data_IF_347463753221
#
_entry.id   IF_347463753221
#
_cell.length_a   1.000
_cell.length_b   1.000
_cell.length_c   1.000
_cell.angle_alpha   90.00
_cell.angle_beta   90.00
_cell.angle_gamma   90.00
#
_symmetry.space_group_name_H-M   'P 1'
#
loop_
_entity.id
_entity.type
_entity.pdbx_description
1 polymer ?
#
# COMPACT_ATOMS: atom_id res chain seq x y z
N UNK A 1 -28.91 17.61 -0.96
CA UNK A 1 -27.99 16.29 -1.48
C UNK A 1 -27.61 15.08 -0.66
N UNK A 2 -28.40 13.84 -1.19
CA UNK A 2 -27.90 12.59 -0.37
C UNK A 2 -25.89 12.63 0.16
N UNK A 3 -25.76 12.11 1.18
CA UNK A 3 -24.78 11.42 1.52
C UNK A 3 -24.11 10.46 0.66
N UNK A 4 -23.63 11.06 -0.19
CA UNK A 4 -22.74 9.81 -1.21
C UNK A 4 -21.71 8.94 -0.33
N UNK A 5 -21.91 7.23 -0.32
CA UNK A 5 -21.47 6.78 -0.09
C UNK A 5 -20.22 6.52 0.23
N UNK A 6 -19.43 6.10 0.81
CA UNK A 6 -17.30 5.83 0.96
C UNK A 6 -17.62 4.43 1.02
N UNK A 7 -17.11 4.00 0.33
CA UNK A 7 -16.41 2.70 0.07
C UNK A 7 -14.72 2.34 0.20
N UNK A 8 -14.63 1.32 1.35
CA UNK A 8 -13.31 1.62 1.78
C UNK A 8 -12.55 0.78 0.61
N UNK A 9 -11.89 0.49 -0.05
CA UNK A 9 -10.90 -0.39 -1.42
C UNK A 9 -9.62 -0.49 -0.02
N UNK A 10 -9.09 -1.91 -0.34
CA UNK A 10 -8.03 -2.74 0.36
C UNK A 10 -7.40 -3.15 -0.57
N UNK A 11 -6.02 -2.64 -0.95
CA UNK A 11 -5.46 -3.53 -2.15
C UNK A 11 -4.28 -4.39 -1.53
N UNK A 12 -4.32 -5.84 -1.62
CA UNK A 12 -3.79 -6.73 -1.19
C UNK A 12 -2.69 -7.17 -1.87
N UNK A 13 -2.36 -6.67 -3.09
CA UNK A 13 -1.48 -7.50 -4.46
C UNK A 13 0.05 -7.87 -4.04
N UNK A 14 0.44 -6.98 -3.03
CA UNK A 14 2.10 -6.55 -2.76
C UNK A 14 2.28 -8.22 -1.99
N UNK A 15 3.75 -8.78 -2.16
CA UNK A 15 4.06 -9.80 -1.27
C UNK A 15 5.51 -9.38 -0.29
N UNK A 16 5.82 -8.22 -0.73
CA UNK A 16 6.96 -7.44 0.32
C UNK A 16 8.28 -7.71 0.45
N UNK A 17 8.53 -7.64 -0.72
CA UNK A 17 10.01 -9.05 -1.21
C UNK A 17 11.18 -8.16 -0.44
N UNK A 18 11.39 -6.96 0.00
CA UNK A 18 11.94 -6.55 0.61
C UNK A 18 12.41 -6.75 2.06
N UNK A 19 11.33 -7.13 2.67
CA UNK A 19 11.27 -7.65 4.01
C UNK A 19 11.35 -9.60 4.07
N UNK A 20 11.49 -10.13 3.00
CA UNK A 20 12.64 -11.68 2.86
C UNK A 20 13.40 -11.78 4.06
N UNK A 21 13.63 -12.62 5.22
CA UNK A 21 12.70 -14.25 5.18
C UNK A 21 11.60 -13.93 6.06
N UNK A 22 10.90 -12.82 6.75
CA UNK A 22 9.82 -12.94 6.75
C UNK A 22 8.66 -13.05 6.15
N UNK A 23 8.46 -12.04 4.86
CA UNK A 23 7.46 -11.71 3.67
C UNK A 23 7.58 -13.12 2.73
N UNK A 24 6.82 -13.76 2.15
CA UNK A 24 6.83 -14.72 1.12
C UNK A 24 6.03 -14.69 0.49
N UNK A 25 5.79 -15.43 -0.82
CA UNK A 25 4.41 -15.50 -1.76
C UNK A 25 3.10 -16.22 -0.90
N UNK A 26 3.71 -17.08 -0.37
CA UNK A 26 2.38 -17.62 0.94
C UNK A 26 2.42 -16.75 2.18
N UNK A 27 3.29 -15.90 2.13
CA UNK A 27 2.67 -15.18 3.44
C UNK A 27 3.28 -13.69 3.39
N UNK A 28 2.27 -13.42 2.42
CA UNK A 28 2.98 -11.73 2.26
C UNK A 28 3.28 -10.45 3.28
N UNK A 29 3.71 -9.31 3.11
CA UNK A 29 4.17 -8.22 4.51
C UNK A 29 2.77 -7.98 5.30
N UNK A 30 1.86 -8.10 4.45
CA UNK A 30 0.10 -7.22 5.32
C UNK A 30 -0.01 -8.57 6.50
N UNK A 31 0.48 -9.56 5.75
CA UNK A 31 -0.59 -10.53 6.89
C UNK A 31 0.92 -11.43 8.08
N UNK A 32 1.77 -10.15 7.92
CA UNK A 32 2.37 -10.77 8.99
C UNK A 32 2.29 -10.77 10.12
N UNK A 33 2.28 -11.20 11.81
CA UNK A 33 1.86 -11.14 12.96
C UNK A 33 2.91 -10.41 13.56
N UNK A 34 3.58 -9.32 12.87
CA UNK A 34 4.48 -8.46 13.73
C UNK A 34 4.22 -7.12 14.34
N UNK A 35 3.26 -6.71 14.24
CA UNK A 35 2.83 -5.16 14.56
C UNK A 35 1.26 -5.15 15.44
N UNK A 36 1.94 -5.61 17.11
CA UNK A 36 0.94 -5.32 17.87
C UNK A 36 -0.05 -6.15 17.94
N UNK A 37 0.55 -7.77 17.73
CA UNK A 37 -0.23 -8.85 17.92
C UNK A 37 -1.61 -8.91 16.88
N UNK A 38 -1.59 -8.24 15.47
CA UNK A 38 -2.49 -7.95 14.62
C UNK A 38 -1.65 -7.58 13.31
N UNK A 39 -1.77 -8.51 12.08
CA UNK A 39 -1.55 -7.82 10.74
C UNK A 39 -1.73 -6.74 10.22
N UNK A 40 -1.25 -6.11 9.18
CA UNK A 40 -0.92 -4.91 8.59
C UNK A 40 -2.48 -4.77 8.27
N UNK A 41 -2.94 -5.42 7.40
CA UNK A 41 -4.12 -5.64 7.08
C UNK A 41 -5.25 -5.53 7.19
N UNK A 42 -5.21 -6.52 8.84
CA UNK A 42 -6.51 -6.38 9.76
C UNK A 42 -6.80 -4.61 10.42
N UNK A 43 -5.35 -4.39 10.54
CA UNK A 43 -5.17 -2.92 11.19
C UNK A 43 -5.55 -1.52 10.37
N UNK A 44 -5.20 -2.09 9.12
CA UNK A 44 -6.01 -1.01 7.83
C UNK A 44 -7.16 -1.02 7.67
N UNK A 45 -7.90 -2.63 7.95
CA UNK A 45 -9.94 -3.13 7.73
C UNK A 45 -9.87 -2.62 9.01
N UNK A 46 -9.53 -2.17 10.41
CA UNK A 46 -10.25 -2.07 11.48
C UNK A 46 -10.03 -0.16 11.51
N UNK A 47 -9.22 0.30 11.16
CA UNK A 47 -8.77 1.39 11.02
C UNK A 47 -9.83 2.69 10.24
N UNK A 48 -10.45 1.99 8.92
CA UNK A 48 -11.60 2.32 8.14
C UNK A 48 -12.48 2.15 8.36
N UNK A 49 -13.24 1.47 9.47
CA UNK A 49 -14.53 0.46 9.62
C UNK A 49 -15.36 1.71 9.82
N UNK A 50 -15.49 2.86 10.75
CA UNK A 50 -16.02 3.97 10.80
C UNK A 50 -16.96 4.73 9.95
N UNK A 51 -15.56 5.06 8.93
CA UNK A 51 -15.40 6.29 8.08
C UNK A 51 -16.27 5.47 6.97
N UNK A 52 -16.44 3.92 6.61
CA UNK A 52 -16.98 3.49 5.34
C UNK A 52 -17.92 2.85 5.85
N UNK A 53 -18.92 3.17 4.63
CA UNK A 53 -20.51 1.45 4.40
C UNK A 53 -20.12 0.37 3.92
N UNK A 54 -19.43 0.95 3.63
CA UNK A 54 -18.83 -1.03 2.82
C UNK A 54 -16.95 -1.13 2.36
N UNK A 55 -17.00 -2.29 2.45
CA UNK A 55 -15.39 -2.44 2.22
C UNK A 55 -15.52 -3.43 1.08
N UNK A 56 -14.21 -3.13 0.01
CA UNK A 56 -13.50 -4.41 -1.18
C UNK A 56 -12.96 -4.87 -0.86
N UNK A 57 -11.97 -5.64 -0.93
CA UNK A 57 -10.91 -6.24 -1.17
C UNK A 57 -10.48 -6.51 -2.49
N UNK A 58 -9.74 -5.73 -2.71
CA UNK A 58 -8.91 -6.29 -4.32
C UNK A 58 -7.48 -7.19 -3.99
N UNK A 59 -7.34 -8.36 -4.72
CA UNK A 59 -6.11 -8.84 -4.60
C UNK A 59 -6.23 -10.42 -5.17
N UNK A 60 -5.13 -10.79 -5.33
CA UNK A 60 -4.92 -11.90 -6.22
C UNK A 60 -5.08 -13.38 -5.47
N UNK A 61 -5.44 -13.89 -6.16
CA UNK A 61 -6.03 -15.27 -6.25
C UNK A 61 -5.13 -15.45 -4.72
N UNK A 62 -3.96 -15.89 -4.61
CA UNK A 62 -2.97 -16.65 -3.85
C UNK A 62 -3.69 -16.01 -2.22
N UNK A 63 -3.85 -14.95 -2.30
CA UNK A 63 -3.71 -13.82 -1.08
C UNK A 63 -5.74 -14.19 0.07
N UNK A 64 -6.63 -14.52 -1.60
CA UNK A 64 -7.74 -14.56 -1.24
C UNK A 64 -8.31 -15.15 0.49
N UNK A 65 -7.25 -16.30 0.63
CA UNK A 65 -7.85 -16.76 1.72
C UNK A 65 -7.70 -16.45 3.01
N UNK A 66 -6.21 -15.85 3.09
CA UNK A 66 -5.77 -15.01 3.90
C UNK A 66 -6.78 -13.62 4.44
N UNK A 67 -6.98 -12.89 3.46
CA UNK A 67 -7.88 -11.72 2.97
C UNK A 67 -9.17 -12.35 3.99
N UNK A 68 -10.04 -13.41 3.80
CA UNK A 68 -11.18 -13.78 3.84
C UNK A 68 -11.18 -14.23 4.57
N UNK A 69 -10.39 -14.65 5.90
CA UNK A 69 -9.98 -15.28 7.15
C UNK A 69 -9.95 -14.13 7.96
N UNK A 70 -9.05 -13.13 7.89
CA UNK A 70 -9.37 -11.92 8.50
C UNK A 70 -10.48 -10.67 8.41
N UNK A 71 -11.17 -10.77 7.31
CA UNK A 71 -12.05 -10.14 6.98
C UNK A 71 -13.61 -10.90 7.36
N UNK A 72 -13.59 -12.52 7.51
CA UNK A 72 -14.36 -12.65 8.71
C UNK A 72 -13.73 -12.68 10.20
N UNK A 73 -13.45 -12.05 10.44
CA UNK A 73 -13.37 -11.58 12.09
C UNK A 73 -14.19 -10.16 12.11
N UNK A 74 -14.54 -9.31 11.11
CA UNK A 74 -15.32 -8.02 11.16
C UNK A 74 -16.66 -8.75 11.03
N UNK A 75 -17.84 -8.38 12.03
CA UNK A 75 -18.94 -8.41 11.39
C UNK A 75 -19.70 -7.03 10.33
N UNK A 76 -19.43 -6.91 9.39
CA UNK A 76 -19.73 -6.40 8.63
C UNK A 76 -19.49 -6.65 6.80
N UNK A 77 -20.65 -6.25 6.22
CA UNK A 77 -20.85 -6.60 4.51
C UNK A 77 -19.39 -6.63 4.00
N UNK A 78 -19.01 -7.51 2.98
CA UNK A 78 -17.85 -7.07 2.56
C UNK A 78 -17.60 -7.51 1.11
N UNK A 79 -17.40 -6.93 0.01
CA UNK A 79 -16.87 -7.62 -1.81
C UNK A 79 -15.38 -7.87 -1.65
N UNK A 80 -15.11 -9.69 -2.02
CA UNK A 80 -13.80 -9.86 -2.55
C UNK A 80 -13.77 -9.80 -3.82
N UNK A 81 -13.06 -9.22 -4.66
CA UNK A 81 -12.26 -9.46 -6.06
C UNK A 81 -11.14 -9.79 -5.99
N UNK A 82 -11.19 -10.89 -6.70
CA UNK A 82 -10.16 -12.02 -6.88
C UNK A 82 -9.38 -11.86 -7.98
N UNK A 83 -7.97 -10.97 -8.33
CA UNK A 83 -7.41 -11.44 -9.43
C UNK A 83 -6.94 -12.33 -9.75
N UNK A 84 -7.03 -13.44 -10.91
CA UNK A 84 -6.40 -14.55 -11.15
C UNK A 84 -5.03 -14.33 -11.64
N UNK A 85 -5.15 -13.06 -12.12
CA UNK A 85 -3.91 -12.70 -12.60
C UNK A 85 -3.27 -11.10 -12.26
N UNK A 86 -2.19 -10.84 -11.18
CA UNK A 86 -2.40 -9.15 -11.27
C UNK A 86 -2.55 -8.65 -11.80
N UNK A 87 -2.70 -6.88 -11.79
CA UNK A 87 -2.56 -5.69 -13.49
C UNK A 87 -2.25 -4.73 -12.81
N UNK A 88 -1.54 -4.76 -11.56
CA UNK A 88 -1.13 -3.22 -10.73
C UNK A 88 -2.01 -2.21 -10.37
N UNK A 89 -2.25 -1.27 -10.23
CA UNK A 89 -3.50 -1.00 -9.13
C UNK A 89 -4.29 0.17 -10.11
N UNK A 90 -4.20 0.77 -11.00
CA UNK A 90 -5.12 1.03 -12.37
C UNK A 90 -5.99 0.09 -12.29
N UNK A 91 -5.78 -1.40 -12.69
CA UNK A 91 -6.97 -2.37 -13.21
C UNK A 91 -7.89 -2.86 -11.46
N UNK A 92 -7.06 -2.85 -10.47
CA UNK A 92 -7.38 -3.16 -9.14
C UNK A 92 -8.17 -2.07 -8.86
N UNK A 93 -8.16 -0.87 -8.92
CA UNK A 93 -9.17 0.27 -8.66
C UNK A 93 -10.31 0.38 -9.24
N UNK A 94 -9.80 0.23 -10.95
CA UNK A 94 -11.80 -0.11 -11.70
C UNK A 94 -12.31 -1.40 -11.64
N UNK A 95 -11.74 -2.29 -11.26
CA UNK A 95 -12.84 -3.64 -10.35
C UNK A 95 -13.45 -2.54 -9.15
N UNK A 96 -13.21 -2.41 -8.53
CA UNK A 96 -13.48 -1.77 -6.99
C UNK A 96 -14.87 -0.65 -7.57
N UNK A 97 -14.07 0.39 -8.15
CA UNK A 97 -15.15 1.38 -9.49
C UNK A 97 -16.32 0.60 -9.90
N UNK A 98 -16.51 -0.41 -11.05
CA UNK A 98 -17.27 -0.89 -11.53
C UNK A 98 -18.08 -1.66 -10.48
N UNK A 99 -16.98 -2.07 -9.15
CA UNK A 99 -18.63 -2.94 -8.29
C UNK A 99 -19.16 -1.65 -7.25
N UNK A 100 -19.00 -0.42 -7.20
CA UNK A 100 -19.19 0.55 -7.04
C UNK A 100 -20.32 1.56 -7.68
N UNK A 101 -21.21 1.93 -6.89
CA UNK A 101 -22.10 2.94 -7.92
C UNK A 101 -21.53 4.36 -8.63
N UNK A 102 -21.99 5.04 -9.45
CA UNK A 102 -20.74 6.17 -9.93
C UNK A 102 -20.22 7.17 -9.29
N UNK A 103 -21.23 7.20 -8.20
CA UNK A 103 -21.21 8.79 -7.18
C UNK A 103 -20.97 8.51 -5.76
N UNK A 104 -20.18 7.07 -5.81
CA UNK A 104 -20.20 6.29 -4.36
C UNK A 104 -18.18 6.53 -4.24
N UNK A 105 -17.96 7.24 -3.32
CA UNK A 105 -16.86 7.72 -2.62
C UNK A 105 -15.80 6.30 -2.65
N UNK A 106 -14.67 5.93 -3.60
CA UNK A 106 -13.95 5.56 -2.87
C UNK A 106 -13.04 5.95 -2.16
N UNK A 107 -12.09 5.09 -1.16
CA UNK A 107 -11.34 5.41 -0.45
C UNK A 107 -10.38 4.16 -0.44
N UNK A 108 -9.23 4.26 -1.56
CA UNK A 108 -8.44 3.72 -1.68
C UNK A 108 -7.14 3.28 -0.79
N UNK A 109 -6.77 2.33 -0.10
CA UNK A 109 -5.74 2.17 0.98
C UNK A 109 -4.93 1.29 0.48
N UNK A 110 -3.24 1.18 0.24
CA UNK A 110 -2.60 -0.10 0.52
C UNK A 110 -2.78 -0.65 1.83
N UNK A 111 -2.69 -2.13 1.56
CA UNK A 111 -3.31 -3.09 3.13
C UNK A 111 -1.94 -3.07 3.64
N UNK A 112 -0.90 -2.21 3.63
CA UNK A 112 0.86 -3.01 3.88
C UNK A 112 1.53 -2.18 4.49
N UNK A 113 0.64 -0.82 5.02
CA UNK A 113 0.80 0.14 6.08
C UNK A 113 0.92 0.36 7.08
N UNK A 114 1.96 1.29 8.14
CA UNK A 114 1.64 1.68 9.68
C UNK A 114 0.85 2.57 9.64
N UNK A 115 -0.11 3.28 10.09
CA UNK A 115 -0.75 4.43 10.33
C UNK A 115 -0.82 4.71 11.86
N UNK A 116 -0.66 5.52 12.39
CA UNK A 116 -0.64 6.11 13.90
C UNK A 116 -1.42 7.62 14.13
N UNK A 117 -1.98 7.34 14.94
CA UNK A 117 -2.85 8.90 15.58
C UNK A 117 -4.21 9.01 14.50
N UNK A 118 -5.37 8.56 15.22
CA UNK A 118 -6.54 7.72 14.02
C UNK A 118 -7.34 9.02 14.54
N UNK A 119 -7.11 10.18 15.37
CA UNK A 119 -7.88 11.48 14.67
C UNK A 119 -7.51 12.39 13.86
N UNK A 120 -6.03 12.26 13.60
CA UNK A 120 -5.54 13.23 12.33
C UNK A 120 -5.96 12.57 11.33
N UNK A 121 -5.79 11.33 11.04
CA UNK A 121 -5.87 10.27 9.58
C UNK A 121 -7.56 10.21 9.62
N UNK A 122 -8.59 10.60 10.85
CA UNK A 122 -9.77 10.56 10.40
C UNK A 122 -10.19 11.84 9.68
N UNK A 123 -9.43 13.32 10.82
CA UNK A 123 -9.38 14.61 9.89
C UNK A 123 -8.89 14.80 8.37
N UNK A 124 -8.16 14.31 8.24
CA UNK A 124 -7.58 14.01 6.62
C UNK A 124 -8.46 13.40 5.80
N UNK A 125 -8.94 12.48 6.00
CA UNK A 125 -10.42 11.20 5.77
C UNK A 125 -11.54 12.10 5.16
N UNK A 126 -11.90 12.93 5.98
CA UNK A 126 -12.96 13.80 6.22
C UNK A 126 -12.70 14.69 5.06
N UNK A 127 -11.85 15.67 4.89
CA UNK A 127 -11.47 16.60 3.87
C UNK A 127 -11.03 15.84 3.12
N UNK A 128 -10.58 14.57 2.70
CA UNK A 128 -10.56 13.72 1.24
C UNK A 128 -12.11 13.98 0.69
N UNK A 129 -12.56 13.11 1.65
CA UNK A 129 -14.45 13.03 1.60
C UNK A 129 -14.81 14.23 0.71
N UNK A 130 -14.20 15.47 1.53
CA UNK A 130 -15.42 16.16 0.86
C UNK A 130 -14.57 16.98 -0.19
N UNK A 131 -13.37 16.92 -0.95
CA UNK A 131 -12.87 16.76 -2.19
C UNK A 131 -13.23 16.57 -3.10
N UNK A 132 -13.15 14.72 -3.02
CA UNK A 132 -13.64 13.80 -3.74
C UNK A 132 -15.48 13.96 -3.96
N UNK A 133 -16.43 14.73 -2.76
CA UNK A 133 -17.49 14.91 -3.48
C UNK A 133 -17.52 16.32 -4.50
N UNK A 134 -16.32 17.17 -4.72
CA UNK A 134 -16.46 18.00 -5.71
C UNK A 134 -15.84 17.71 -6.82
N UNK A 135 -15.89 16.77 -6.65
CA UNK A 135 -15.09 15.63 -8.46
C UNK A 135 -13.89 15.94 -8.48
N UNK A 136 -12.72 16.10 -7.47
CA UNK A 136 -11.42 15.87 -7.51
C UNK A 136 -11.10 14.53 -7.55
N UNK A 137 -9.94 14.22 -7.73
CA UNK A 137 -8.91 12.94 -7.31
C UNK A 137 -8.12 13.80 -6.44
N UNK A 138 -8.38 12.68 -5.73
CA UNK A 138 -7.96 13.49 -3.65
C UNK A 138 -6.20 12.17 -3.59
N UNK A 139 -5.00 12.57 -3.53
CA UNK A 139 -4.16 11.98 -2.42
C UNK A 139 -3.97 12.77 -1.15
N UNK A 140 -2.73 11.43 -0.40
CA UNK A 140 -2.57 12.45 0.61
C UNK A 140 -1.28 12.56 0.65
N UNK A 141 -0.67 13.40 1.54
CA UNK A 141 0.67 13.97 1.26
C UNK A 141 1.41 13.93 2.67
N UNK A 142 2.50 13.55 2.57
CA UNK A 142 2.89 13.08 3.84
C UNK A 142 4.42 14.05 3.89
N UNK A 143 4.62 14.88 5.12
CA UNK A 143 5.59 15.80 5.06
C UNK A 143 7.09 15.27 4.79
N UNK A 144 8.12 15.36 3.94
CA UNK A 144 9.08 14.34 4.15
C UNK A 144 9.96 14.98 4.74
N UNK A 145 10.94 13.77 5.64
CA UNK A 145 11.65 14.38 6.74
C UNK A 145 13.48 14.07 6.62
N UNK A 146 13.49 12.91 5.36
CA UNK A 146 14.59 12.50 4.89
C UNK A 146 14.24 12.43 3.39
N UNK A 147 15.24 12.22 2.58
CA UNK A 147 15.65 12.31 1.09
C UNK A 147 15.31 11.14 0.88
N UNK A 148 13.88 10.25 0.73
CA UNK A 148 13.44 8.87 0.42
C UNK A 148 13.80 8.85 -1.07
N UNK A 149 14.59 7.99 -1.53
CA UNK A 149 14.26 7.06 -2.89
C UNK A 149 13.28 6.38 -3.47
N UNK A 150 13.06 5.43 -2.39
CA UNK A 150 12.15 4.32 -2.52
C UNK A 150 10.47 5.14 -2.64
N UNK A 151 10.42 6.78 -2.70
CA UNK A 151 8.86 7.21 -2.49
C UNK A 151 8.36 8.08 -3.61
N UNK A 152 7.39 7.89 -4.06
CA UNK A 152 6.91 9.25 -4.92
C UNK A 152 6.77 10.39 -4.51
N UNK A 153 6.96 11.60 -5.03
CA UNK A 153 6.80 12.71 -4.33
C UNK A 153 5.80 13.54 -5.36
N UNK A 154 5.27 14.21 -4.75
CA UNK A 154 3.71 15.46 -4.85
C UNK A 154 4.42 16.95 -4.61
N UNK A 155 4.22 17.45 -6.15
CA UNK A 155 4.55 18.85 -5.91
C UNK A 155 4.12 19.43 -5.93
N UNK A 156 3.30 20.18 -4.76
CA UNK A 156 2.18 20.94 -4.95
C UNK A 156 2.40 22.32 -4.78
N UNK A 157 1.05 23.31 -4.69
CA UNK A 157 0.75 24.28 -4.37
C UNK A 157 -0.67 25.08 -4.04
N UNK A 158 -0.34 24.92 -2.93
CA UNK A 158 -1.93 25.34 -2.15
C UNK A 158 -1.85 23.85 -1.68
N UNK A 159 -3.20 23.53 -2.51
CA UNK A 159 -4.28 22.09 -2.29
C UNK A 159 -3.79 21.10 -3.47
N UNK A 160 -3.55 22.34 -4.71
CA UNK A 160 -3.51 21.42 -6.03
C UNK A 160 -1.80 20.91 -6.33
N UNK A 161 -2.25 19.55 -7.12
CA UNK A 161 -0.70 18.87 -7.41
C UNK A 161 -0.37 19.66 -8.68
N UNK A 162 0.66 20.04 -8.82
CA UNK A 162 1.42 20.38 -10.11
C UNK A 162 2.09 19.19 -10.44
N UNK A 163 2.76 18.23 -9.85
CA UNK A 163 3.43 17.00 -10.90
C UNK A 163 3.35 16.12 -9.58
N UNK A 164 3.66 14.73 -9.99
CA UNK A 164 4.01 13.73 -9.33
C UNK A 164 5.37 13.44 -9.95
N UNK A 165 6.29 13.17 -9.15
CA UNK A 165 7.56 12.83 -9.52
C UNK A 165 7.84 11.34 -8.74
N UNK A 166 7.60 10.21 -9.58
CA UNK A 166 8.06 8.96 -8.75
C UNK A 166 9.65 8.48 -8.68
N UNK A 167 9.78 7.93 -7.64
CA UNK A 167 11.16 7.55 -7.29
C UNK A 167 12.52 8.30 -7.82
N UNK A 168 12.64 9.20 -6.97
CA UNK A 168 14.07 10.22 -7.80
C UNK A 168 15.07 9.53 -7.10
N UNK A 169 16.01 10.18 -7.07
CA UNK A 169 17.38 9.70 -6.90
C UNK A 169 17.89 10.44 -5.89
N UNK A 170 18.52 10.54 -5.09
CA UNK A 170 19.16 10.91 -3.76
C UNK A 170 19.20 12.24 -4.14
N UNK A 171 20.07 13.01 -4.68
CA UNK A 171 20.52 14.25 -5.43
C UNK A 171 18.84 15.32 -5.55
N UNK A 172 18.13 14.66 -6.52
CA UNK A 172 17.01 15.23 -6.48
C UNK A 172 15.95 15.15 -5.29
N UNK A 173 15.82 14.15 -4.36
CA UNK A 173 15.28 14.10 -3.22
C UNK A 173 15.67 14.93 -2.39
N UNK A 174 17.00 14.98 -1.72
CA UNK A 174 17.40 16.21 -1.43
C UNK A 174 16.98 17.89 -1.75
N UNK A 175 17.16 17.95 -2.98
CA UNK A 175 16.50 19.05 -3.38
C UNK A 175 14.80 19.27 -3.44
N UNK A 176 14.27 18.25 -3.52
CA UNK A 176 12.42 18.18 -3.24
C UNK A 176 12.52 18.37 -1.36
N UNK A 177 13.37 18.06 -0.70
CA UNK A 177 13.30 18.30 0.65
C UNK A 177 13.60 19.96 1.05
N UNK A 178 14.92 20.14 0.47
CA UNK A 178 14.81 21.72 0.72
C UNK A 178 13.77 23.00 0.25
N UNK A 179 13.37 22.51 -0.99
CA UNK A 179 12.09 23.48 -1.41
C UNK A 179 11.21 23.76 -0.69
N UNK A 180 10.67 22.03 -0.14
CA UNK A 180 9.63 22.13 1.24
C UNK A 180 8.26 22.30 0.34
N UNK A 181 8.18 22.12 -0.74
CA UNK A 181 6.74 22.12 -1.90
C UNK A 181 6.32 20.83 -2.25
N UNK A 182 7.40 19.81 -1.54
CA UNK A 182 7.45 18.37 -2.03
C UNK A 182 6.40 17.62 -0.79
N UNK A 183 5.38 16.87 -1.02
CA UNK A 183 4.83 15.56 0.04
C UNK A 183 5.46 14.02 -0.73
N UNK A 184 5.92 13.34 0.22
CA UNK A 184 5.71 11.79 -0.13
C UNK A 184 4.56 11.75 -0.34
N UNK A 185 4.25 10.77 -2.00
CA UNK A 185 3.15 9.89 -2.02
C UNK A 185 2.86 8.93 -1.28
N UNK A 186 1.68 8.78 -0.17
CA UNK A 186 1.43 8.02 1.13
C UNK A 186 0.87 6.64 -0.07
N UNK A 187 0.25 7.10 -1.35
CA UNK A 187 0.07 6.00 -2.09
C UNK A 187 -1.82 5.45 -1.11
N UNK A 188 -2.43 6.50 -0.74
CA UNK A 188 -3.81 6.33 -0.33
C UNK A 188 -4.51 6.95 -1.75
N UNK A 189 -5.57 7.24 -1.78
CA UNK A 189 -6.07 7.89 -2.52
C UNK A 189 -7.60 8.33 -2.15
N UNK A 190 -8.24 9.05 -2.69
CA UNK A 190 -9.96 9.35 -2.28
C UNK A 190 -10.83 10.15 -3.71
N UNK A 191 -11.48 9.34 -4.38
CA UNK A 191 -12.60 9.76 -5.36
C UNK A 191 -13.67 9.32 -5.43
N UNK A 192 -14.57 9.88 -6.41
CA UNK A 192 -15.83 8.86 -6.76
C UNK A 192 -15.71 8.01 -8.02
N UNK A 193 -16.42 7.02 -7.88
CA UNK A 193 -16.02 5.66 -8.82
C UNK A 193 -16.36 6.71 -10.26
N UNK A 194 -17.29 7.03 -10.37
CA UNK A 194 -17.23 7.47 -11.94
C UNK A 194 -16.27 8.66 -12.19
N UNK A 195 -15.68 9.47 -11.57
CA UNK A 195 -15.21 10.73 -11.97
C UNK A 195 -13.48 9.79 -12.19
N UNK A 196 -13.18 8.79 -11.17
CA UNK A 196 -12.04 7.65 -11.98
C UNK A 196 -12.50 6.87 -13.02
N UNK A 197 -13.20 6.39 -13.16
CA UNK A 197 -13.94 5.74 -14.58
C UNK A 197 -13.16 6.23 -15.55
N UNK A 198 -14.54 7.65 -15.77
CA UNK A 198 -14.13 8.45 -16.44
C UNK A 198 -12.70 8.85 -17.12
N UNK A 199 -11.80 9.17 -15.87
CA UNK A 199 -10.05 9.71 -16.08
C UNK A 199 -9.89 8.32 -16.51
N UNK A 200 -9.71 7.60 -16.25
CA UNK A 200 -8.83 6.33 -17.04
C UNK A 200 -9.29 5.48 -18.69
N UNK A 201 -10.62 6.27 -18.47
CA UNK A 201 -11.22 5.61 -20.05
C UNK A 201 -10.55 6.75 -21.15
N UNK A 202 -10.35 8.04 -20.68
CA UNK A 202 -9.88 9.20 -21.18
C UNK A 202 -8.38 9.20 -21.10
N UNK A 203 -7.56 8.27 -20.63
CA UNK A 203 -6.46 8.41 -20.57
C UNK A 203 -5.77 7.03 -20.75
N UNK A 204 -6.32 6.16 -20.27
CA UNK A 204 -5.95 4.56 -20.66
C UNK A 204 -6.62 3.80 -21.17
N UNK A 205 -7.47 4.50 -22.67
CA UNK A 205 -8.96 3.20 -23.02
C UNK A 205 -8.85 1.82 -22.86
N UNK A 206 -7.11 1.36 -22.96
CA UNK A 206 -7.05 0.30 -23.42
C UNK A 206 -7.10 -1.11 -21.92
N UNK A 207 -6.90 -0.30 -20.81
CA UNK A 207 -6.69 -0.41 -19.56
C UNK A 207 -8.27 -0.22 -19.12
N UNK A 208 -9.21 0.73 -19.35
CA UNK A 208 -10.63 1.11 -19.25
C UNK A 208 -11.62 -0.20 -19.68
N UNK A 209 -11.71 -0.09 -20.98
CA UNK A 209 -11.94 -1.63 -21.90
C UNK A 209 -11.76 -2.91 -21.06
N UNK A 210 -10.53 -3.16 -20.88
CA UNK A 210 -9.75 -4.99 -20.93
C UNK A 210 -10.83 -5.39 -19.61
N UNK A 211 -10.61 -4.40 -18.39
CA UNK A 211 -10.70 -4.39 -17.36
C UNK A 211 -12.23 -4.61 -16.85
N UNK A 212 -13.42 -3.69 -18.16
CA UNK A 212 -14.89 -3.20 -18.00
C UNK A 212 -15.21 -5.30 -18.47
N UNK A 213 -14.35 -5.72 -19.25
CA UNK A 213 -14.84 -6.62 -20.32
C UNK A 213 -14.35 -7.73 -19.03
N UNK A 214 -13.31 -7.88 -18.27
CA UNK A 214 -12.96 -8.78 -17.17
C UNK A 214 -14.00 -8.96 -16.04
N UNK A 215 -14.37 -7.52 -15.58
CA UNK A 215 -15.27 -7.37 -14.59
C UNK A 215 -16.62 -8.07 -15.36
N UNK A 216 -17.46 -7.44 -16.51
CA UNK A 216 -18.54 -8.16 -16.96
C UNK A 216 -19.10 -9.75 -16.47
N UNK A 217 -17.88 -10.21 -17.22
CA UNK A 217 -17.34 -11.71 -16.83
C UNK A 217 -17.13 -12.67 -15.60
N UNK A 218 -16.90 -11.73 -14.38
CA UNK A 218 -16.63 -12.32 -13.45
C UNK A 218 -17.32 -13.00 -12.82
N UNK A 219 -17.32 -14.00 -12.16
CA UNK A 219 -17.76 -15.23 -10.97
C UNK A 219 -17.51 -14.88 -9.76
N UNK A 220 -18.81 -14.29 -9.24
CA UNK A 220 -18.81 -13.79 -8.00
C UNK A 220 -17.54 -13.12 -7.03
N UNK A 221 -16.93 -12.20 -7.84
CA UNK A 221 -15.76 -11.56 -7.81
C UNK A 221 -14.37 -12.34 -8.54
N UNK A 222 -14.90 -13.60 -8.43
CA UNK A 222 -13.93 -14.17 -9.44
C UNK A 222 -13.03 -13.99 -10.70
N UNK A 223 -11.73 -13.26 -11.18
CA UNK A 223 -11.58 -12.38 -12.36
C UNK A 223 -11.16 -13.69 -13.21
N UNK A 224 -11.23 -14.09 -14.33
CA UNK A 224 -11.20 -14.97 -15.28
C UNK A 224 -9.47 -14.19 -16.02
N UNK A 225 -8.88 -15.36 -16.26
CA UNK A 225 -7.10 -15.13 -16.40
C UNK A 225 -7.40 -15.03 -17.69
N UNK A 226 -7.67 -15.45 -19.08
CA UNK A 226 -7.62 -15.51 -20.08
C UNK A 226 -7.83 -13.42 -20.30
N UNK A 227 -9.26 -12.91 -20.06
CA UNK A 227 -9.17 -11.53 -19.81
C UNK A 227 -8.82 -10.80 -19.04
N UNK A 228 -8.04 -11.18 -17.98
CA UNK A 228 -7.21 -10.82 -17.38
C UNK A 228 -5.79 -10.43 -17.99
N UNK A 229 -5.78 -11.66 -18.58
CA UNK A 229 -4.32 -11.79 -19.81
C UNK A 229 -4.09 -9.89 -20.77
N UNK A 230 -4.98 -9.76 -20.69
CA UNK A 230 -5.17 -8.84 -22.03
C UNK A 230 -5.33 -7.39 -21.62
N UNK A 231 -5.50 -7.26 -20.00
CA UNK A 231 -5.36 -5.58 -19.17
C UNK A 231 -3.89 -5.64 -19.12
N UNK A 232 -3.27 -4.32 -19.59
CA UNK A 232 -1.98 -3.55 -19.33
C UNK A 232 -1.64 -3.30 -17.70
N UNK A 233 -0.88 -4.01 -17.55
CA UNK A 233 -0.20 -3.82 -16.25
C UNK A 233 0.51 -2.51 -15.94
N UNK A 234 0.14 -1.87 -14.88
CA UNK A 234 -0.15 -0.06 -14.94
C UNK A 234 -0.29 0.26 -13.93
N UNK A 235 0.58 0.99 -12.97
CA UNK A 235 -0.22 1.70 -11.58
C UNK A 235 -1.10 3.22 -11.79
N UNK A 236 -2.13 3.32 -11.43
CA UNK A 236 -3.10 4.77 -10.92
C UNK A 236 -2.22 5.92 -10.84
N UNK A 237 -0.63 5.63 -10.73
CA UNK A 237 0.37 6.97 -10.82
C UNK A 237 0.47 6.79 -11.94
N UNK A 238 0.95 6.25 -12.80
CA UNK A 238 1.20 6.56 -13.86
C UNK A 238 -0.25 7.04 -14.80
N UNK A 239 -0.90 6.08 -14.71
CA UNK A 239 -2.38 5.46 -15.73
C UNK A 239 -2.83 6.95 -15.64
N UNK A 240 -3.26 7.87 -14.29
CA UNK A 240 -4.46 8.63 -14.23
C UNK A 240 -3.56 9.95 -13.81
N UNK A 241 -2.77 9.70 -12.14
CA UNK A 241 -2.01 10.54 -11.99
C UNK A 241 -1.58 11.58 -12.05
N UNK A 242 -0.81 11.12 -13.05
CA UNK A 242 0.64 11.79 -13.29
C UNK A 242 0.32 12.63 -14.59
N UNK A 243 -1.22 12.89 -15.15
CA UNK A 243 -2.00 13.49 -16.19
C UNK A 243 -3.00 14.20 -16.08
N UNK A 244 -3.66 13.86 -14.79
CA UNK A 244 -5.08 14.49 -14.52
C UNK A 244 -4.44 15.97 -13.98
N UNK A 245 -5.70 16.65 -14.22
CA UNK A 245 -5.77 18.28 -13.67
C UNK A 245 -6.77 18.52 -12.72
N UNK A 246 -7.20 17.57 -12.05
CA UNK A 246 -8.09 17.40 -11.42
C UNK A 246 -7.85 17.05 -10.15
N UNK A 247 -6.50 17.17 -9.56
CA UNK A 247 -6.01 16.65 -8.55
C UNK A 247 -5.94 17.16 -7.19
N UNK A 248 -6.16 16.81 -6.22
CA UNK A 248 -5.69 17.80 -4.87
C UNK A 248 -4.96 16.81 -4.11
N UNK A 249 -4.29 17.68 -3.09
CA UNK A 249 -3.41 16.88 -1.83
C UNK A 249 -4.01 17.08 -0.67
N UNK A 250 -4.14 16.21 0.06
CA UNK A 250 -4.46 16.78 1.36
C UNK A 250 -3.00 16.50 2.33
N UNK A 251 -2.56 17.23 2.94
CA UNK A 251 -1.50 17.35 4.00
C UNK A 251 -2.03 16.17 5.13
N UNK A 252 -1.34 15.20 5.45
CA UNK A 252 -1.36 14.07 6.26
C UNK A 252 -0.32 14.43 7.35
N UNK A 253 -1.17 14.65 8.24
CA UNK A 253 -0.13 15.10 9.65
C UNK A 253 -0.32 13.80 10.61
N UNK A 254 -0.70 12.40 10.22
CA UNK A 254 -0.40 11.50 10.75
C UNK A 254 0.88 11.23 10.84
N UNK A 255 1.00 9.69 11.79
CA UNK A 255 2.29 9.23 11.50
C UNK A 255 2.36 7.89 10.66
N UNK A 256 3.27 7.68 9.57
CA UNK A 256 2.80 6.88 8.17
C UNK A 256 4.03 6.37 8.31
N UNK A 257 4.09 4.85 8.01
CA UNK A 257 5.49 4.16 7.21
C UNK A 257 5.17 2.90 6.39
N UNK A 258 5.30 2.86 5.22
CA UNK A 258 5.02 2.22 4.40
C UNK A 258 5.44 0.68 4.56
N UNK A 259 6.36 0.93 5.76
CA UNK A 259 7.18 -0.76 6.26
C UNK A 259 7.62 -1.39 4.83
N UNK A 260 8.11 -0.44 3.97
CA UNK A 260 9.28 -0.73 2.79
C UNK A 260 10.40 -1.54 2.61
N UNK A 261 11.49 -1.44 4.02
CA UNK A 261 12.39 -1.89 4.61
C UNK A 261 12.86 -2.75 6.05
N UNK A 262 13.86 -3.06 6.11
CA UNK A 262 13.61 -3.78 7.31
C UNK A 262 14.41 -2.36 8.36
N UNK A 263 15.04 -1.50 7.89
CA UNK A 263 14.99 -0.32 8.98
C UNK A 263 13.93 0.02 9.05
N UNK A 264 12.78 0.44 8.46
CA UNK A 264 11.46 0.86 8.36
C UNK A 264 10.81 -0.21 9.63
N UNK A 265 11.53 -1.32 9.73
CA UNK A 265 10.63 -2.50 10.64
C UNK A 265 11.32 -2.23 11.95
N UNK A 266 12.49 -2.20 11.45
CA UNK A 266 13.41 -1.85 12.81
C UNK A 266 12.95 -0.45 13.59
N UNK A 267 12.70 0.32 13.37
CA UNK A 267 12.32 1.81 13.79
C UNK A 267 11.18 1.82 14.44
N UNK A 268 10.27 1.29 13.52
CA UNK A 268 8.68 0.72 14.19
C UNK A 268 8.94 -0.27 15.85
N UNK A 269 9.78 -1.16 15.71
CA UNK A 269 9.86 -2.16 16.52
C UNK A 269 10.49 -1.62 17.56
N UNK A 270 11.59 -1.14 17.82
CA UNK A 270 12.54 0.29 18.82
C UNK A 270 11.41 1.05 19.53
N UNK A 271 10.46 1.67 18.31
CA UNK A 271 9.43 2.45 19.38
C UNK A 271 8.56 2.06 19.89
N UNK A 272 8.24 1.00 19.62
CA UNK A 272 7.08 -0.45 20.20
C UNK A 272 7.58 -0.76 21.15
N UNK A 273 9.29 -0.61 21.76
CA UNK A 273 9.78 -1.23 23.07
C UNK A 273 10.45 -2.79 23.05
N UNK A 274 10.36 -3.15 21.57
CA UNK A 274 11.05 -4.32 21.23
C UNK A 274 12.75 -3.89 21.58
N UNK A 275 13.10 -5.10 22.42
CA UNK A 275 14.66 -5.44 22.78
C UNK A 275 15.57 -5.00 21.88
N UNK A 276 16.50 -4.17 22.35
CA UNK A 276 17.68 -3.63 21.56
C UNK A 276 18.72 -3.41 22.63
N UNK A 277 19.85 -3.95 22.13
CA UNK A 277 21.32 -4.21 22.81
C UNK A 277 21.76 -2.98 22.85
N UNK A 278 22.87 -2.77 23.76
CA UNK A 278 24.10 -1.85 23.79
C UNK A 278 25.11 -1.25 22.86
N UNK A 279 24.81 -2.13 21.61
CA UNK A 279 25.42 -1.43 20.18
C UNK A 279 24.08 -1.47 19.17
N UNK A 280 22.69 -1.51 19.39
CA UNK A 280 21.52 -0.74 18.58
C UNK A 280 21.10 -2.39 18.10
N UNK A 281 22.29 -3.45 18.21
CA UNK A 281 21.56 -4.86 17.70
C UNK A 281 20.01 -5.53 17.97
N UNK A 282 19.20 -5.98 17.19
CA UNK A 282 17.94 -6.55 17.58
C UNK A 282 17.60 -7.62 16.78
N UNK A 283 16.55 -8.50 17.54
CA UNK A 283 16.37 -10.02 17.08
C UNK A 283 14.91 -10.36 16.26
N UNK A 284 14.40 -10.78 15.63
CA UNK A 284 13.12 -10.67 15.39
C UNK A 284 12.87 -12.04 14.81
N UNK A 285 12.07 -13.03 15.28
CA UNK A 285 11.37 -13.95 15.24
C UNK A 285 11.85 -15.35 15.77
N UNK A 286 13.12 -15.33 17.08
CA UNK A 286 13.18 -16.33 17.59
C UNK A 286 13.17 -15.45 19.69
N UNK A 287 13.19 -16.81 20.03
CA UNK A 287 13.17 -16.80 21.62
C UNK A 287 14.98 -17.59 21.87
N UNK A 288 15.43 -17.76 21.14
CA UNK A 288 16.71 -18.40 21.17
C UNK A 288 18.01 -17.54 22.02
N UNK A 289 18.32 -17.67 23.07
CA UNK A 289 19.25 -16.64 23.22
C UNK A 289 20.89 -16.54 22.18
N UNK A 290 20.68 -15.04 21.58
CA UNK A 290 21.51 -14.14 20.54
C UNK A 290 22.68 -13.69 21.24
N UNK A 291 23.52 -13.23 20.82
CA UNK A 291 24.66 -12.24 21.53
C UNK A 291 25.09 -11.85 20.24
N UNK A 292 25.28 -10.37 19.99
CA UNK A 292 26.04 -10.01 19.10
C UNK A 292 27.43 -9.18 19.70
N UNK A 293 28.80 -9.90 18.95
CA UNK A 293 30.15 -9.66 19.48
C UNK A 293 30.84 -9.08 18.20
N UNK A 294 31.02 -7.45 18.38
CA UNK A 294 31.61 -6.64 17.56
C UNK A 294 31.22 -6.03 16.47
N UNK A 295 29.68 -6.12 16.50
CA UNK A 295 28.66 -5.30 15.35
C UNK A 295 27.99 -4.64 16.02
N UNK A 296 27.50 -3.90 15.24
CA UNK A 296 26.43 -2.49 15.77
C UNK A 296 24.81 -2.25 14.31
N UNK A 297 24.27 -2.12 14.75
CA UNK A 297 22.98 -1.86 13.95
C UNK A 297 22.48 -3.29 13.32
N UNK A 298 22.72 -4.03 13.79
CA UNK A 298 23.01 -5.15 13.11
C UNK A 298 21.24 -6.06 13.35
N UNK A 299 20.22 -6.70 12.56
CA UNK A 299 19.27 -7.49 12.97
C UNK A 299 19.17 -8.46 12.14
N UNK A 300 19.04 -9.71 13.56
CA UNK A 300 18.93 -10.92 13.26
C UNK A 300 17.33 -11.28 12.55
N UNK A 301 17.33 -12.13 11.48
CA UNK A 301 16.04 -12.20 11.26
C UNK A 301 15.97 -13.90 11.87
N UNK A 302 15.18 -14.62 12.21
CA UNK A 302 14.99 -16.15 12.14
C UNK A 302 13.32 -16.16 11.34
N UNK A 303 13.39 -17.12 10.82
CA UNK A 303 12.03 -18.37 10.45
C UNK A 303 12.52 -19.71 10.26
N UNK A 304 11.41 -20.35 10.47
CA UNK A 304 11.35 -21.81 10.33
C UNK A 304 12.42 -22.85 9.65
N UNK A 305 12.79 -21.82 8.62
CA UNK A 305 13.98 -22.56 7.46
C UNK A 305 14.70 -21.11 6.95
N UNK A 306 14.87 -20.28 7.24
CA UNK A 306 15.84 -19.10 6.65
C UNK A 306 16.83 -18.47 8.32
N UNK A 307 17.61 -17.71 7.80
CA UNK A 307 18.17 -16.90 8.77
C UNK A 307 19.09 -15.61 7.96
N UNK A 308 19.11 -14.63 8.08
CA UNK A 308 19.12 -13.47 7.37
C UNK A 308 19.83 -12.27 8.61
N UNK A 309 21.04 -11.97 8.30
CA UNK A 309 21.73 -11.50 9.32
C UNK A 309 22.05 -9.47 8.13
N UNK A 310 21.89 -8.88 8.45
CA UNK A 310 22.00 -7.75 7.79
C UNK A 310 22.32 -6.37 8.85
N UNK A 311 23.51 -5.61 8.25
CA UNK A 311 23.15 -4.08 9.54
C UNK A 311 21.65 -3.19 8.57
N UNK A 312 21.43 -2.80 9.27
CA UNK A 312 20.40 -1.39 9.66
C UNK A 312 20.60 -0.33 7.93
N UNK A 313 21.64 -0.27 7.68
CA UNK A 313 21.55 0.29 7.10
C UNK A 313 21.89 0.05 5.31
N UNK A 314 21.90 -1.42 5.26
CA UNK A 314 21.50 -2.10 4.21
C UNK A 314 20.74 -2.77 4.00
N UNK A 315 19.17 -2.62 4.36
CA UNK A 315 18.48 -3.25 4.26
C UNK A 315 17.52 -3.16 3.00
N UNK A 316 17.72 -1.90 1.84
CA UNK A 316 17.24 -2.11 0.47
C UNK A 316 18.10 -3.29 -0.37
N UNK A 317 19.15 -3.72 0.59
CA UNK A 317 20.28 -4.71 -0.60
C UNK A 317 19.19 -6.75 -0.55
N UNK A 318 18.14 -6.16 0.54
CA UNK A 318 17.34 -7.48 0.58
C UNK A 318 16.73 -8.06 -0.70
N UNK A 319 15.89 -6.94 -1.49
CA UNK A 319 15.56 -7.08 -2.53
C UNK A 319 16.42 -7.79 -3.53
N UNK A 320 17.44 -8.11 -3.84
CA UNK A 320 18.59 -8.80 -4.74
C UNK A 320 18.87 -10.14 -4.05
N UNK A 321 18.57 -10.51 -2.88
CA UNK A 321 18.77 -11.46 -2.04
C UNK A 321 17.01 -12.32 -2.65
N UNK A 322 16.29 -11.75 -2.54
CA UNK A 322 14.66 -12.26 -3.07
C UNK A 322 15.27 -12.55 -4.46
N UNK A 323 15.42 -11.68 -5.37
CA UNK A 323 15.62 -11.70 -6.42
C UNK A 323 16.41 -13.09 -7.08
N UNK A 324 17.53 -13.00 -6.37
CA UNK A 324 18.37 -14.33 -6.66
C UNK A 324 18.05 -15.99 -6.14
N UNK A 325 17.09 -15.86 -5.10
CA UNK A 325 16.33 -16.66 -5.02
C UNK A 325 15.15 -17.12 -6.00
N UNK A 326 14.40 -16.21 -6.52
CA UNK A 326 13.71 -16.28 -7.26
C UNK A 326 13.80 -16.96 -8.67
N UNK A 327 14.98 -16.53 -9.31
CA UNK A 327 15.73 -16.82 -10.53
C UNK A 327 16.49 -18.08 -10.38
N UNK A 328 16.46 -19.03 -8.90
CA UNK A 328 16.49 -20.01 -8.78
C UNK A 328 15.50 -21.29 -8.56
N UNK A 329 14.20 -20.12 -8.80
CA UNK A 329 13.28 -21.06 -8.33
C UNK A 329 13.30 -21.99 -6.62
N UNK A 330 13.89 -21.23 -5.85
CA UNK A 330 14.07 -21.44 -4.55
C UNK A 330 12.81 -22.12 -3.76
N UNK A 331 12.63 -22.92 -3.05
CA UNK A 331 11.23 -23.06 -2.35
C UNK A 331 11.49 -22.08 -0.79
N UNK A 332 12.46 -21.57 -0.70
CA UNK A 332 12.66 -20.16 0.37
C UNK A 332 11.33 -19.08 -0.33
N UNK A 333 10.51 -19.07 -0.93
CA UNK A 333 9.88 -17.99 -1.36
C UNK A 333 8.62 -18.27 -1.36
#
# INVERSE_FOLDING_TARGET
>A
MGINKVTHVVLTGGVGSRLWPLSRKTLPKQYLDLFDGQSLFEKTVARNLEISDKTIVVGNIENYKMSNAIMSKFDRPFIHIIEALPRNTAAAIAFAAFASESDDVLLITPSDHIIDGDDLYNDALQKAILLANQDYLVTFGIKPTKPETGYGYIEFENENVIAFHEKPNLETATTYLQNGNYFWNSGLFCFKAGKFLAELESQEPEVYWASKTAWEENKEGFLDYELSLNIPSISIDYAVMERSGDIKVVPAHFEWSDLGSFESVYDYLVQKGHPIDTNRNIVIGTSMHTTFIGVKNCILIYTTDALMVLQKENSQEVKQVYQQLESIASPLL
#
